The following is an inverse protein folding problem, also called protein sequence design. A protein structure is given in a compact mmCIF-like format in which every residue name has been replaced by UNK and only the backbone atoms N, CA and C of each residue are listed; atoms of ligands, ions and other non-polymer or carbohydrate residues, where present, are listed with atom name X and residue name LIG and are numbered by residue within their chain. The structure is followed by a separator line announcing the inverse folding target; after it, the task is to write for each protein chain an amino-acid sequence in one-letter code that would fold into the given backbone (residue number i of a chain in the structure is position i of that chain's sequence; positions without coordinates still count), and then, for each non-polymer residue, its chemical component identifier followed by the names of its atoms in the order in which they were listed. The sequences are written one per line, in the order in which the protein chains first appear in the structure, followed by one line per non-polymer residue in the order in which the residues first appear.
data_IF_299211852226
#
_entry.id   IF_299211852226
#
_cell.length_a   1.000
_cell.length_b   1.000
_cell.length_c   1.000
_cell.angle_alpha   90.00
_cell.angle_beta   90.00
_cell.angle_gamma   90.00
#
_symmetry.space_group_name_H-M   'P 1'
#
loop_
_entity.id
_entity.type
_entity.pdbx_description
1 polymer ?
#
# COMPACT_ATOMS: atom_id res chain seq x y z
N UNK A 1 50.61 -20.99 -19.30
CA UNK A 1 49.53 -19.98 -19.91
C UNK A 1 48.13 -20.47 -19.86
N UNK A 2 47.59 -19.30 -19.19
CA UNK A 2 45.97 -19.72 -18.78
C UNK A 2 45.02 -20.29 -20.08
N UNK A 3 44.59 -21.12 -20.48
CA UNK A 3 43.55 -21.37 -21.82
C UNK A 3 42.30 -20.83 -21.17
N UNK A 4 41.87 -19.97 -23.09
CA UNK A 4 40.89 -19.19 -22.84
C UNK A 4 39.41 -19.86 -22.89
N UNK A 5 38.32 -20.43 -22.15
CA UNK A 5 37.19 -20.63 -22.99
C UNK A 5 36.08 -19.88 -23.97
N UNK A 6 35.52 -20.48 -24.96
CA UNK A 6 35.37 -19.89 -25.91
C UNK A 6 33.58 -19.60 -25.65
N UNK A 7 32.49 -19.63 -24.71
CA UNK A 7 31.28 -19.81 -24.66
C UNK A 7 31.26 -18.56 -23.84
N UNK A 8 31.26 -17.42 -24.36
CA UNK A 8 31.07 -15.99 -23.79
C UNK A 8 30.84 -15.20 -25.09
N UNK A 9 29.61 -15.40 -25.73
CA UNK A 9 28.89 -13.86 -26.17
C UNK A 9 27.70 -14.30 -27.36
N UNK A 10 26.83 -14.42 -27.13
CA UNK A 10 25.82 -13.98 -28.08
C UNK A 10 24.80 -13.96 -27.50
N UNK A 11 23.67 -12.46 -27.67
CA UNK A 11 22.69 -11.81 -26.71
C UNK A 11 21.72 -12.26 -27.10
N UNK A 12 20.72 -12.10 -25.90
CA UNK A 12 19.45 -12.72 -25.85
C UNK A 12 18.24 -11.98 -26.64
N UNK A 13 17.46 -13.28 -27.30
CA UNK A 13 16.21 -13.25 -28.08
C UNK A 13 15.35 -12.38 -27.44
N UNK A 14 15.16 -10.71 -28.08
CA UNK A 14 14.57 -10.02 -28.06
C UNK A 14 12.86 -10.78 -28.19
N UNK A 15 12.25 -10.74 -27.26
CA UNK A 15 10.55 -11.41 -27.36
C UNK A 15 9.68 -9.70 -27.21
N UNK A 16 9.32 -9.69 -28.55
CA UNK A 16 8.75 -8.31 -27.95
C UNK A 16 7.00 -8.47 -27.61
N UNK A 17 7.17 -7.44 -26.04
CA UNK A 17 6.70 -7.67 -25.46
C UNK A 17 5.01 -7.03 -26.28
N UNK A 18 3.79 -7.71 -26.12
CA UNK A 18 3.43 -7.61 -27.31
C UNK A 18 2.38 -6.66 -25.92
N UNK A 19 2.15 -5.46 -26.71
CA UNK A 19 1.23 -4.30 -25.83
C UNK A 19 0.15 -4.94 -25.33
N UNK A 20 -0.28 -5.19 -23.87
CA UNK A 20 -1.42 -5.47 -23.57
C UNK A 20 -1.85 -4.46 -23.58
N UNK A 21 -2.91 -4.01 -24.55
CA UNK A 21 -3.95 -3.02 -24.54
C UNK A 21 -5.10 -3.55 -24.15
N UNK A 22 -5.71 -4.47 -23.49
CA UNK A 22 -6.21 -5.18 -22.29
C UNK A 22 -5.57 -4.54 -21.07
N UNK A 23 -5.50 -2.82 -20.45
CA UNK A 23 -5.67 -3.09 -19.03
C UNK A 23 -7.29 -3.15 -18.63
N UNK A 24 -7.10 -4.34 -18.30
CA UNK A 24 -8.35 -4.68 -17.44
C UNK A 24 -8.36 -3.94 -16.37
N UNK A 25 -9.48 -3.55 -16.39
CA UNK A 25 -9.94 -2.47 -15.29
C UNK A 25 -9.60 -2.93 -14.05
N UNK A 26 -8.97 -2.81 -13.62
CA UNK A 26 -8.22 -3.31 -12.25
C UNK A 26 -9.83 -3.27 -11.21
N UNK A 27 -10.23 -3.99 -10.46
CA UNK A 27 -10.89 -3.89 -9.64
C UNK A 27 -10.31 -3.02 -8.55
N UNK A 28 -10.38 -2.04 -8.21
CA UNK A 28 -9.59 -1.58 -7.20
C UNK A 28 -10.15 -1.63 -5.83
N UNK A 29 -9.60 -2.65 -5.31
CA UNK A 29 -9.43 -3.41 -3.75
C UNK A 29 -8.57 -2.75 -3.25
N UNK A 30 -8.71 -2.43 -1.67
CA UNK A 30 -7.74 -1.71 -0.93
C UNK A 30 -7.91 -3.15 0.92
N UNK A 31 -6.54 -3.35 0.52
CA UNK A 31 -6.37 -4.85 1.53
C UNK A 31 -5.54 -4.33 2.93
N UNK A 32 -6.14 -4.68 4.01
CA UNK A 32 -5.99 -3.52 4.87
C UNK A 32 -5.15 -5.49 5.27
N UNK A 33 -3.93 -5.29 6.64
CA UNK A 33 -3.18 -6.66 6.88
C UNK A 33 -2.71 -5.80 8.32
N UNK A 34 -2.60 -6.64 9.34
CA UNK A 34 -2.34 -6.62 10.62
C UNK A 34 -1.53 -7.50 10.84
N UNK A 35 -0.60 -6.90 11.93
CA UNK A 35 0.59 -8.34 12.48
C UNK A 35 0.45 -9.31 12.68
N UNK A 36 -0.44 -9.87 13.02
CA UNK A 36 -1.14 -10.89 13.49
C UNK A 36 -1.60 -11.98 11.79
N UNK A 37 -1.53 -11.27 10.67
CA UNK A 37 -1.90 -11.86 9.27
C UNK A 37 -3.51 -11.96 9.10
N UNK A 38 -4.15 -11.14 10.36
CA UNK A 38 -5.68 -11.15 9.85
C UNK A 38 -5.84 -9.77 8.47
N UNK A 39 -6.87 -10.35 7.70
CA UNK A 39 -6.67 -9.24 6.20
C UNK A 39 -8.71 -8.85 6.52
N UNK A 40 -8.23 -7.65 5.92
CA UNK A 40 -10.00 -7.18 5.45
C UNK A 40 -9.76 -6.24 4.18
N UNK A 41 -10.76 -6.47 3.45
CA UNK A 41 -10.42 -5.32 2.40
C UNK A 41 -12.28 -5.26 1.95
N UNK A 42 -11.92 -4.01 1.28
CA UNK A 42 -12.79 -2.78 1.06
C UNK A 42 -12.64 -2.54 -0.29
N UNK A 43 -13.60 -2.29 -0.93
CA UNK A 43 -13.56 -1.84 -2.66
C UNK A 43 -13.44 0.05 -2.48
N UNK A 44 -12.25 0.27 -3.31
CA UNK A 44 -12.42 1.61 -3.59
C UNK A 44 -13.32 2.59 -4.25
N UNK A 45 -14.47 1.65 -4.65
CA UNK A 45 -15.91 2.33 -5.62
C UNK A 45 -16.55 2.79 -4.18
N UNK A 46 -16.52 2.05 -2.97
CA UNK A 46 -16.62 2.29 -1.95
C UNK A 46 -16.19 3.51 -0.66
N UNK A 47 -15.09 4.15 -1.40
CA UNK A 47 -14.65 4.74 -0.86
C UNK A 47 -15.41 6.67 -1.25
N UNK A 48 -16.08 7.35 0.06
CA UNK A 48 -16.74 8.51 -0.04
C UNK A 48 -15.65 9.23 0.17
N UNK A 49 -14.76 9.36 1.38
CA UNK A 49 -13.89 10.66 1.95
C UNK A 49 -12.46 10.34 2.07
N UNK A 50 -12.16 10.54 2.28
CA UNK A 50 -10.76 10.42 2.83
C UNK A 50 -9.88 11.74 3.97
N UNK A 51 -9.97 11.78 5.21
CA UNK A 51 -9.23 13.13 5.79
C UNK A 51 -7.80 12.28 6.28
N UNK A 52 -7.17 13.39 6.17
CA UNK A 52 -5.57 13.66 7.04
C UNK A 52 -5.36 14.27 7.69
N UNK A 53 -5.33 13.76 9.24
CA UNK A 53 -4.66 14.61 10.25
C UNK A 53 -3.28 14.61 10.55
N UNK A 54 -2.48 15.66 10.56
CA UNK A 54 -1.18 15.98 11.02
C UNK A 54 -0.82 16.08 12.45
N UNK A 55 -1.93 15.31 12.92
CA UNK A 55 -1.50 15.99 14.52
C UNK A 55 -0.33 15.30 15.19
N UNK A 56 0.66 15.55 15.98
CA UNK A 56 1.57 14.98 16.74
C UNK A 56 2.42 14.23 15.92
N UNK A 57 3.68 13.60 16.92
CA UNK A 57 4.78 12.69 16.13
C UNK A 57 4.07 11.40 15.35
N UNK A 58 2.66 10.99 15.05
CA UNK A 58 2.17 10.30 14.35
C UNK A 58 0.80 10.67 13.95
N UNK A 59 0.94 10.60 12.62
CA UNK A 59 -0.04 11.19 11.63
C UNK A 59 -1.30 10.19 11.64
N UNK A 60 -2.68 10.51 11.50
CA UNK A 60 -3.70 9.81 11.04
C UNK A 60 -4.32 9.76 9.53
N UNK A 61 -5.04 8.81 9.14
CA UNK A 61 -5.96 9.01 8.07
C UNK A 61 -7.45 7.94 7.94
N UNK A 62 -8.25 9.00 7.99
CA UNK A 62 -9.71 8.64 8.30
C UNK A 62 -10.15 8.04 6.88
N UNK A 63 -10.82 7.05 6.41
CA UNK A 63 -11.08 6.48 5.15
C UNK A 63 -12.72 6.01 5.41
N UNK A 64 -13.39 6.83 4.75
CA UNK A 64 -14.46 6.83 5.33
C UNK A 64 -15.40 6.06 3.96
N UNK A 65 -15.60 4.48 3.95
CA UNK A 65 -16.70 4.04 3.25
C UNK A 65 -18.28 4.15 3.70
N UNK A 66 -19.11 3.49 2.97
CA UNK A 66 -20.41 3.48 2.84
C UNK A 66 -20.59 2.81 4.18
N UNK A 67 -20.43 1.68 4.33
CA UNK A 67 -20.47 1.19 5.75
C UNK A 67 -19.03 0.67 6.76
N UNK A 68 -18.43 1.19 5.90
CA UNK A 68 -17.32 0.89 7.19
C UNK A 68 -16.58 2.68 7.28
N UNK A 69 -16.05 2.89 8.51
CA UNK A 69 -14.70 3.48 8.79
C UNK A 69 -13.26 2.92 9.15
N UNK A 70 -12.66 3.43 8.37
CA UNK A 70 -10.95 2.85 8.50
C UNK A 70 -10.32 3.76 9.40
N UNK A 71 -10.18 3.64 10.11
CA UNK A 71 -8.30 4.55 10.54
C UNK A 71 -7.31 3.72 9.86
N UNK A 72 -6.14 4.85 10.13
CA UNK A 72 -4.65 4.56 9.69
C UNK A 72 -3.89 5.62 10.45
N UNK A 73 -3.11 5.06 11.51
CA UNK A 73 -2.20 5.62 12.22
C UNK A 73 -0.94 4.66 12.10
N UNK A 74 0.31 6.00 11.81
CA UNK A 74 1.46 6.31 11.48
C UNK A 74 2.86 7.07 11.41
N UNK A 75 3.48 6.74 10.71
CA UNK A 75 4.30 8.22 10.60
C UNK A 75 4.44 8.31 9.17
N UNK A 76 4.86 9.74 8.56
CA UNK A 76 4.94 10.39 7.43
C UNK A 76 3.89 9.75 6.59
N UNK A 77 2.15 9.61 6.77
CA UNK A 77 1.48 9.23 6.15
C UNK A 77 0.44 10.17 5.13
N UNK A 78 1.28 11.43 4.49
CA UNK A 78 0.72 12.27 3.50
C UNK A 78 0.87 11.51 2.51
N UNK A 79 2.30 10.74 1.81
CA UNK A 79 2.43 10.82 0.95
C UNK A 79 1.70 9.52 0.60
N UNK A 80 1.35 8.50 1.45
CA UNK A 80 0.43 7.81 1.86
C UNK A 80 -1.14 8.07 1.07
N UNK A 81 -1.44 9.45 2.30
CA UNK A 81 -2.84 9.87 1.79
C UNK A 81 -3.16 10.50 0.81
N UNK A 82 -2.13 10.85 -0.41
CA UNK A 82 -2.00 11.51 -1.69
C UNK A 82 -2.41 10.02 -2.78
N UNK A 83 -1.29 8.73 -2.29
CA UNK A 83 -1.70 7.83 -3.08
C UNK A 83 -3.05 6.64 -3.07
N UNK A 84 -3.56 7.05 -1.98
CA UNK A 84 -4.99 6.73 -1.26
C UNK A 84 -5.88 7.77 -2.36
N UNK A 85 -5.91 8.75 -2.31
CA UNK A 85 -6.76 9.49 -3.75
C UNK A 85 -6.63 9.75 -4.72
N UNK A 86 -5.74 8.43 -5.25
CA UNK A 86 -5.02 8.33 -6.52
C UNK A 86 -5.53 6.91 -6.52
N UNK A 87 -6.13 6.07 -5.78
CA UNK A 87 -6.72 4.40 -5.41
C UNK A 87 -5.42 3.89 -5.78
N UNK A 88 -4.28 4.31 -5.54
CA UNK A 88 -2.86 3.13 -5.77
C UNK A 88 -2.41 2.19 -4.85
N UNK A 89 -2.65 2.25 -4.06
CA UNK A 89 -2.49 1.45 -2.95
C UNK A 89 -3.46 0.02 -3.06
N UNK A 90 -3.00 -1.15 -3.15
CA UNK A 90 -4.05 -2.43 -3.28
C UNK A 90 -3.60 -2.96 -1.76
N UNK A 91 -2.44 -2.98 -1.08
CA UNK A 91 -2.45 -3.23 0.74
C UNK A 91 -1.94 -2.19 0.77
N UNK A 92 -2.42 -2.21 2.61
CA UNK A 92 -1.68 -1.34 3.41
C UNK A 92 -1.30 -2.62 4.60
N UNK A 93 -0.37 -2.52 5.19
CA UNK A 93 0.48 -3.81 5.70
C UNK A 93 0.90 -2.92 7.43
N UNK A 94 -0.29 -3.12 8.49
CA UNK A 94 0.28 -2.44 9.60
C UNK A 94 1.64 -3.14 10.26
N UNK A 95 2.25 -2.64 11.14
CA UNK A 95 3.77 -3.65 11.40
C UNK A 95 3.97 -3.13 12.73
N UNK A 96 4.20 -3.63 13.98
CA UNK A 96 3.97 -3.21 15.50
C UNK A 96 4.90 -2.07 15.50
N UNK A 97 4.35 -1.50 16.31
CA UNK A 97 5.13 0.12 16.77
C UNK A 97 6.43 0.37 17.10
N UNK A 98 6.50 -1.37 18.22
CA UNK A 98 7.52 -2.02 18.53
C UNK A 98 9.02 -1.61 17.68
N UNK A 99 8.92 -2.21 16.86
CA UNK A 99 9.94 -2.20 15.83
C UNK A 99 10.20 -0.84 14.72
N UNK A 100 9.30 0.36 14.79
CA UNK A 100 9.48 1.21 14.37
C UNK A 100 10.43 2.59 15.46
N UNK A 101 11.19 2.86 15.52
CA UNK A 101 12.17 4.22 15.89
C UNK A 101 11.55 5.14 14.55
N UNK A 102 10.82 6.65 15.67
CA UNK A 102 10.19 7.56 14.97
C UNK A 102 11.16 8.53 13.58
N UNK A 103 12.29 8.46 13.92
CA UNK A 103 13.43 9.20 13.35
C UNK A 103 13.77 8.47 12.16
N UNK A 104 13.48 6.94 12.12
CA UNK A 104 14.13 6.39 11.16
C UNK A 104 12.45 5.29 10.51
N UNK A 105 11.34 5.94 10.93
CA UNK A 105 10.30 5.72 10.45
C UNK A 105 10.17 5.53 8.79
N UNK A 106 10.49 4.62 7.40
CA UNK A 106 9.81 5.19 6.31
C UNK A 106 8.86 5.85 6.20
N UNK A 107 8.49 6.76 5.26
CA UNK A 107 7.09 7.73 5.06
C UNK A 107 6.33 6.33 4.54
N UNK A 108 4.92 6.89 4.83
CA UNK A 108 3.94 5.79 4.91
C UNK A 108 4.03 4.85 5.45
N UNK A 109 4.43 4.65 6.96
CA UNK A 109 4.25 3.65 7.72
C UNK A 109 3.49 3.98 8.41
N UNK A 110 2.71 2.43 8.80
CA UNK A 110 1.12 2.27 9.20
C UNK A 110 1.58 1.26 10.23
N UNK A 111 1.18 2.08 11.59
CA UNK A 111 1.47 0.87 12.88
C UNK A 111 0.10 0.58 13.53
N UNK A 112 -0.78 1.14 13.33
CA UNK A 112 -1.84 0.32 14.10
C UNK A 112 -3.40 0.73 12.48
N UNK A 113 -4.02 0.16 12.49
CA UNK A 113 -5.68 0.20 11.56
C UNK A 113 -6.77 -0.32 12.31
N UNK A 114 -7.46 0.54 12.65
CA UNK A 114 -8.93 -0.05 12.74
C UNK A 114 -10.12 0.18 11.89
N UNK A 115 -10.78 -1.10 12.09
CA UNK A 115 -12.05 -0.78 10.87
C UNK A 115 -13.70 -0.90 11.92
N UNK A 116 -14.24 0.01 11.85
CA UNK A 116 -15.47 0.08 12.47
C UNK A 116 -16.35 0.10 11.59
N UNK A 117 -17.93 -0.86 11.74
CA UNK A 117 -18.71 -0.49 10.71
C UNK A 117 -20.03 0.44 11.06
N UNK A 118 -19.90 1.62 10.34
CA UNK A 118 -21.01 2.45 10.72
C UNK A 118 -22.68 2.53 10.83
N UNK A 119 -23.38 1.87 11.97
CA UNK A 119 -24.89 1.92 12.10
C UNK A 119 -24.84 1.09 12.85
N UNK A 120 -24.34 0.19 13.89
CA UNK A 120 -24.45 -0.71 15.07
C UNK A 120 -25.07 0.32 16.13
#
# INVERSE_FOLDING_TARGET
MKESNPADTAPEKEMGVASNEYTLARPLNLCLVWPDGKRFFLSYSYLIAGEFNPEGETNRIQLYFTTYQVSLKGYGLEALFMALLEQLPHQLIAIESRYVVSEEAPDGTVIEITVEKTGE
#
